data_IF_413951058831
#
_entry.id   IF_413951058831
#
_cell.length_a   1.000
_cell.length_b   1.000
_cell.length_c   1.000
_cell.angle_alpha   90.00
_cell.angle_beta   90.00
_cell.angle_gamma   90.00
#
_symmetry.space_group_name_H-M   'P 1'
#
loop_
_entity.id
_entity.type
_entity.pdbx_description
1 polymer ?
#
# COMPACT_ATOMS: atom_id res chain seq x y z
N UNK A 1 -51.55 15.34 5.38
CA UNK A 1 -50.78 15.58 4.21
C UNK A 1 -49.42 15.60 4.24
N UNK A 2 -48.69 14.61 5.57
CA UNK A 2 -47.66 14.43 5.74
C UNK A 2 -46.60 13.16 5.36
N UNK A 3 -47.62 11.75 5.19
CA UNK A 3 -46.81 11.12 4.72
C UNK A 3 -46.19 11.06 3.51
N UNK A 4 -46.61 11.57 2.14
CA UNK A 4 -46.28 11.63 1.14
C UNK A 4 -45.40 12.40 1.00
N UNK A 5 -45.14 13.28 1.74
CA UNK A 5 -43.16 14.02 1.37
C UNK A 5 -42.65 13.16 2.30
N UNK A 6 -42.39 12.53 3.42
CA UNK A 6 -42.40 11.71 4.36
C UNK A 6 -41.82 10.60 3.48
N UNK A 7 -42.71 10.05 2.70
CA UNK A 7 -42.42 8.78 1.32
C UNK A 7 -41.56 9.29 0.49
N UNK A 8 -41.47 10.44 -0.36
CA UNK A 8 -40.41 11.28 -1.20
C UNK A 8 -39.29 11.15 -0.40
N UNK A 9 -39.06 11.62 0.88
CA UNK A 9 -37.78 11.43 1.54
C UNK A 9 -37.22 10.23 2.14
N UNK A 10 -37.98 9.60 2.10
CA UNK A 10 -37.35 8.21 1.69
C UNK A 10 -36.96 7.53 0.70
N UNK A 11 -37.58 7.79 0.01
CA UNK A 11 -37.32 7.06 -1.36
C UNK A 11 -35.66 7.89 -1.79
N UNK A 12 -35.20 9.11 -1.79
CA UNK A 12 -34.34 10.03 -1.90
C UNK A 12 -33.20 9.17 -0.85
N UNK A 13 -33.89 9.20 0.29
CA UNK A 13 -32.45 8.58 1.37
C UNK A 13 -32.49 7.07 1.27
N UNK A 14 -33.09 6.30 0.54
CA UNK A 14 -33.25 4.51 0.12
C UNK A 14 -31.90 4.88 -1.39
N UNK A 15 -32.18 5.40 -2.80
CA UNK A 15 -31.50 6.05 -3.23
C UNK A 15 -30.06 6.21 -3.03
N UNK A 16 -29.72 7.19 -1.75
CA UNK A 16 -28.35 8.10 -1.82
C UNK A 16 -27.78 6.07 -0.71
N UNK A 17 -28.43 5.99 0.21
CA UNK A 17 -28.24 4.34 0.71
C UNK A 17 -27.25 3.68 -0.44
N UNK A 18 -28.42 3.27 -0.99
CA UNK A 18 -28.01 2.35 -2.57
C UNK A 18 -26.71 2.77 -3.26
N UNK A 19 -25.95 4.25 -3.67
CA UNK A 19 -25.59 4.81 -3.78
C UNK A 19 -24.27 4.41 -3.06
N UNK A 20 -24.30 5.16 -1.76
CA UNK A 20 -23.25 4.77 -0.68
C UNK A 20 -22.82 3.36 -0.54
N UNK A 21 -23.54 2.07 -0.63
CA UNK A 21 -23.10 0.39 -0.48
C UNK A 21 -22.46 0.34 -1.98
N UNK A 22 -22.65 0.87 -3.12
CA UNK A 22 -22.29 0.56 -4.19
C UNK A 22 -21.04 1.27 -3.89
N UNK A 23 -20.48 1.83 -3.75
CA UNK A 23 -19.19 3.02 -3.14
C UNK A 23 -18.56 2.21 -2.18
N UNK A 24 -19.13 1.90 -1.19
CA UNK A 24 -18.77 1.02 0.24
C UNK A 24 -18.18 -0.53 -0.79
N UNK A 25 -18.81 -0.49 -1.18
CA UNK A 25 -18.44 -2.42 -1.60
C UNK A 25 -16.98 -2.13 -3.16
N UNK A 26 -17.20 -0.84 -3.98
CA UNK A 26 -16.10 -0.74 -4.57
C UNK A 26 -15.09 -0.40 -3.46
N UNK A 27 -14.91 0.59 -2.85
CA UNK A 27 -13.71 0.62 -1.63
C UNK A 27 -13.35 -0.29 -1.12
N UNK A 28 -14.27 -1.08 -0.50
CA UNK A 28 -13.59 -2.70 -0.39
C UNK A 28 -13.44 -3.16 -1.24
N UNK A 29 -13.96 -3.25 -2.37
CA UNK A 29 -13.16 -4.56 -3.10
C UNK A 29 -11.55 -3.90 -3.70
N UNK A 30 -11.31 -2.38 -3.68
CA UNK A 30 -10.47 -1.70 -3.68
C UNK A 30 -9.14 -1.81 -2.93
N UNK A 31 -10.16 -2.18 -1.29
CA UNK A 31 -8.66 -2.46 -0.27
C UNK A 31 -8.65 -4.13 -0.03
N UNK A 32 -8.91 -4.53 -0.52
CA UNK A 32 -8.80 -6.23 -0.73
C UNK A 32 -7.48 -6.90 -1.29
N UNK A 33 -6.81 -6.01 -1.63
CA UNK A 33 -5.77 -5.56 -2.31
C UNK A 33 -4.89 -4.23 -2.37
N UNK A 34 -4.42 -4.09 -1.02
CA UNK A 34 -3.52 -2.98 -0.54
C UNK A 34 -2.32 -3.41 -0.75
N UNK A 35 -1.51 -2.82 -1.89
CA UNK A 35 -0.22 -3.19 -1.89
C UNK A 35 1.22 -2.08 -1.00
N UNK A 36 1.36 -2.73 -0.23
CA UNK A 36 2.37 -1.72 0.18
C UNK A 36 3.55 -1.01 -0.98
N UNK A 37 3.47 0.47 -1.01
CA UNK A 37 4.17 0.99 -1.81
C UNK A 37 5.81 0.71 -1.77
N UNK A 38 5.91 0.94 -0.57
CA UNK A 38 7.68 0.27 -0.39
C UNK A 38 8.23 -1.31 -1.41
N UNK A 39 7.47 -1.99 -0.40
CA UNK A 39 8.06 -3.64 -0.37
C UNK A 39 6.71 -4.45 -2.04
N UNK A 40 5.84 -3.85 -2.45
CA UNK A 40 5.14 -4.81 -3.34
C UNK A 40 4.46 -5.93 -3.04
N UNK A 41 4.26 -5.71 -1.41
CA UNK A 41 3.47 -7.11 -0.67
C UNK A 41 2.35 -6.52 -0.61
N UNK A 42 1.36 -7.82 -0.51
CA UNK A 42 -0.21 -7.47 0.58
C UNK A 42 0.03 -6.93 1.37
N UNK A 43 -1.02 -5.82 1.91
CA UNK A 43 -1.19 -4.93 3.19
C UNK A 43 -2.11 -5.63 3.91
N UNK A 44 -2.83 -6.91 3.59
CA UNK A 44 -4.06 -7.08 4.28
C UNK A 44 -3.21 -8.32 5.01
N UNK A 45 -3.48 -7.97 6.64
CA UNK A 45 -2.72 -8.86 7.72
C UNK A 45 -2.86 -10.66 7.35
N UNK A 46 -4.14 -10.94 6.70
CA UNK A 46 -5.00 -12.39 7.49
C UNK A 46 -3.78 -13.44 6.43
N UNK A 47 -3.02 -13.42 6.07
CA UNK A 47 -2.34 -14.44 5.13
C UNK A 47 -0.92 -14.20 4.88
N UNK A 48 -0.22 -13.21 6.06
CA UNK A 48 1.27 -12.95 5.73
C UNK A 48 1.11 -13.06 7.65
N UNK A 49 2.30 -13.97 7.94
CA UNK A 49 3.02 -13.31 9.37
C UNK A 49 3.55 -12.49 9.45
N UNK A 50 3.51 -11.55 10.48
CA UNK A 50 3.87 -10.50 10.90
C UNK A 50 5.16 -10.40 11.00
N UNK A 51 5.99 -11.40 10.69
CA UNK A 51 7.72 -11.80 11.01
C UNK A 51 7.87 -12.02 9.94
N UNK A 52 6.77 -12.25 8.91
CA UNK A 52 7.30 -12.60 7.00
C UNK A 52 7.39 -11.20 6.37
N UNK A 53 6.30 -10.17 6.55
CA UNK A 53 5.99 -8.95 6.67
C UNK A 53 7.25 -8.17 6.93
N UNK A 54 7.74 -8.43 7.96
CA UNK A 54 8.87 -7.64 8.57
C UNK A 54 10.43 -7.86 7.64
N UNK A 55 10.32 -9.54 7.71
CA UNK A 55 11.69 -9.22 6.99
C UNK A 55 11.74 -9.17 5.06
N UNK A 56 10.66 -8.98 4.68
CA UNK A 56 10.13 -7.92 3.54
C UNK A 56 10.40 -6.93 3.26
N UNK A 57 9.83 -6.24 4.59
CA UNK A 57 10.61 -4.52 4.92
C UNK A 57 12.02 -4.52 4.93
N UNK A 58 12.73 -5.27 5.32
CA UNK A 58 13.94 -5.43 5.70
C UNK A 58 15.11 -5.59 4.40
N UNK A 59 14.40 -6.60 3.73
CA UNK A 59 15.02 -7.08 2.36
C UNK A 59 14.79 -6.23 1.74
N UNK A 60 14.08 -5.25 1.50
CA UNK A 60 13.33 -3.54 0.41
C UNK A 60 14.40 -2.73 0.75
N UNK A 61 14.58 -2.64 2.69
CA UNK A 61 15.57 -1.22 3.10
C UNK A 61 16.95 -1.74 1.84
N UNK A 62 17.25 -3.42 2.55
CA UNK A 62 18.73 -3.54 2.48
C UNK A 62 19.25 -3.47 0.86
N UNK A 63 18.25 -4.16 -0.27
CA UNK A 63 18.64 -3.75 -1.11
C UNK A 63 18.48 -2.43 -1.80
N UNK A 64 17.65 -1.72 -1.05
CA UNK A 64 18.10 -0.36 -1.64
C UNK A 64 19.28 0.32 -1.01
N UNK A 65 20.00 -0.23 -0.11
CA UNK A 65 21.18 0.25 0.10
C UNK A 65 22.12 -0.47 -0.35
N UNK A 66 22.13 -2.27 -0.84
CA UNK A 66 23.26 -2.66 -1.62
C UNK A 66 23.09 -1.62 -3.18
N UNK A 67 21.94 -1.18 -3.80
CA UNK A 67 22.03 -0.44 -4.91
C UNK A 67 22.59 0.92 -4.79
N UNK A 68 22.26 1.42 -3.80
CA UNK A 68 22.85 2.83 -3.73
C UNK A 68 24.62 2.36 -3.37
N UNK A 69 25.10 1.41 -2.30
CA UNK A 69 26.08 0.96 -2.32
C UNK A 69 26.95 0.56 -4.34
N UNK A 70 26.24 -0.17 -4.03
CA UNK A 70 26.38 -0.10 -6.27
C UNK A 70 26.40 1.29 -7.19
N UNK A 71 25.81 1.79 -6.83
CA UNK A 71 26.23 3.35 -7.85
C UNK A 71 26.88 4.09 -6.98
N UNK A 72 27.41 3.50 -5.60
CA UNK A 72 28.28 4.96 -5.54
C UNK A 72 29.68 4.68 -5.27
N UNK A 73 30.11 2.89 -4.73
CA UNK A 73 31.06 2.17 -4.85
C UNK A 73 31.92 2.32 -6.09
N UNK A 74 31.00 2.61 -7.62
CA UNK A 74 31.57 2.39 -8.55
C UNK A 74 32.06 3.74 -8.99
N UNK A 75 31.89 4.71 -7.96
CA UNK A 75 32.56 6.06 -8.53
C UNK A 75 34.00 6.34 -7.46
N UNK A 76 33.73 5.46 -6.39
CA UNK A 76 35.05 5.28 -5.58
C UNK A 76 36.15 4.55 -5.93
N UNK A 77 36.28 3.61 -6.98
CA UNK A 77 37.19 2.57 -7.11
C UNK A 77 37.98 3.38 -8.55
N UNK A 78 38.25 4.80 -8.49
CA UNK A 78 38.91 5.43 -9.80
C UNK A 78 39.62 6.46 -8.30
N UNK A 79 40.07 5.98 -7.52
CA UNK A 79 41.45 7.03 -6.42
C UNK A 79 41.70 5.92 -5.15
N UNK A 80 43.47 5.71 -5.87
CA UNK A 80 44.02 5.14 -4.93
C UNK A 80 44.20 3.49 -5.12
N UNK A 81 44.70 2.97 -5.70
CA UNK A 81 45.64 1.47 -4.86
C UNK A 81 46.72 2.38 -4.50
N UNK A 82 46.45 2.88 -3.23
CA UNK A 82 47.69 2.49 -1.90
C UNK A 82 47.62 1.28 -1.87
N UNK A 83 48.65 0.56 -1.86
CA UNK A 83 49.33 -0.25 -1.40
C UNK A 83 49.94 -0.32 -0.07
N UNK A 84 49.83 -0.93 0.82
CA UNK A 84 50.45 -1.19 1.96
C UNK A 84 50.11 -2.44 2.97
N UNK A 85 51.00 -3.10 3.70
CA UNK A 85 52.04 -4.23 3.44
C UNK A 85 51.64 -5.39 3.95
#
# INVERSE_FOLDING_TARGET
>A
MKTQWDAMKNVILTQENDKLRAENDLLKQAMKTPVCKGCGGPAVPDEISYEEHRLRIEYARLKGEALWGRKHMGKQGMGKLIFYP
#
